data_IF_032150796189
#
_entry.id   IF_032150796189
#
_cell.length_a   1.000
_cell.length_b   1.000
_cell.length_c   1.000
_cell.angle_alpha   90.00
_cell.angle_beta   90.00
_cell.angle_gamma   90.00
#
_symmetry.space_group_name_H-M   'P 1'
#
loop_
_entity.id
_entity.type
_entity.pdbx_description
1 polymer ?
#
# COMPACT_ATOMS: atom_id res chain seq x y z
N UNK A 1 14.98 -60.67 21.26
CA UNK A 1 13.99 -59.90 20.36
C UNK A 1 15.32 -58.94 19.13
N UNK A 2 15.71 -59.52 18.15
CA UNK A 2 16.66 -58.64 16.83
C UNK A 2 15.72 -57.21 16.57
N UNK A 3 15.72 -56.18 17.19
CA UNK A 3 15.10 -55.20 16.42
C UNK A 3 15.98 -54.88 15.18
N UNK A 4 15.02 -55.05 14.24
CA UNK A 4 15.88 -55.48 12.56
C UNK A 4 16.74 -54.28 12.72
N UNK A 5 18.00 -54.44 12.01
CA UNK A 5 19.14 -53.58 11.42
C UNK A 5 17.51 -52.41 10.30
N UNK A 6 17.28 -53.04 9.36
CA UNK A 6 16.35 -52.22 8.35
C UNK A 6 15.00 -51.43 8.86
N UNK A 7 14.72 -51.71 10.14
CA UNK A 7 13.38 -50.99 11.01
C UNK A 7 14.11 -49.90 11.35
N UNK A 8 15.20 -49.95 11.83
CA UNK A 8 16.36 -48.71 12.57
C UNK A 8 16.60 -47.29 11.38
N UNK A 9 16.96 -48.60 10.09
CA UNK A 9 17.40 -46.78 9.19
C UNK A 9 15.93 -46.32 8.45
N UNK A 10 14.74 -47.36 8.30
CA UNK A 10 13.73 -46.56 8.28
C UNK A 10 12.86 -45.27 8.98
N UNK A 11 13.31 -45.54 10.16
CA UNK A 11 12.67 -45.04 11.40
C UNK A 11 13.41 -43.42 11.59
N UNK A 12 15.07 -43.26 10.79
CA UNK A 12 15.84 -42.71 11.16
C UNK A 12 15.38 -41.73 9.81
N UNK A 13 15.15 -42.44 8.67
CA UNK A 13 15.26 -41.39 7.68
C UNK A 13 13.65 -41.03 7.80
N UNK A 14 12.70 -41.74 8.23
CA UNK A 14 11.27 -40.35 8.42
C UNK A 14 11.54 -39.80 9.49
N UNK A 15 12.09 -39.56 10.75
CA UNK A 15 12.81 -38.95 11.42
C UNK A 15 13.55 -37.79 11.03
N UNK A 16 14.29 -38.14 10.06
CA UNK A 16 14.87 -36.49 9.48
C UNK A 16 14.20 -36.11 8.19
N UNK A 17 13.38 -37.06 7.82
CA UNK A 17 12.12 -36.03 6.99
C UNK A 17 11.25 -35.20 7.40
N UNK A 18 11.01 -35.90 9.21
CA UNK A 18 9.77 -35.06 9.92
C UNK A 18 10.73 -33.48 10.29
N UNK A 19 11.88 -34.06 10.95
CA UNK A 19 13.09 -32.60 11.21
C UNK A 19 12.84 -32.10 10.19
N UNK A 20 13.40 -32.33 9.08
CA UNK A 20 13.01 -31.54 7.92
C UNK A 20 12.09 -30.64 7.62
N UNK A 21 10.83 -31.19 7.66
CA UNK A 21 9.49 -30.93 7.43
C UNK A 21 8.59 -29.41 8.05
N UNK A 22 9.60 -29.83 10.18
CA UNK A 22 8.89 -29.36 11.01
C UNK A 22 9.93 -28.20 11.20
N UNK A 23 11.19 -28.21 10.95
CA UNK A 23 11.87 -27.07 11.37
C UNK A 23 12.21 -26.01 10.10
N UNK A 24 12.92 -26.55 9.13
CA UNK A 24 13.53 -26.50 7.70
C UNK A 24 12.36 -25.73 7.36
N UNK A 25 10.92 -26.11 6.72
CA UNK A 25 10.32 -25.42 6.26
C UNK A 25 9.70 -23.91 6.53
N UNK A 26 9.42 -23.70 8.49
CA UNK A 26 9.35 -22.40 8.36
C UNK A 26 10.15 -21.28 7.98
N UNK A 27 11.53 -21.67 8.20
CA UNK A 27 12.75 -20.97 8.37
C UNK A 27 12.70 -20.57 6.53
N UNK A 28 12.40 -21.61 5.61
CA UNK A 28 12.51 -21.17 3.76
C UNK A 28 11.20 -20.16 3.72
N UNK A 29 10.21 -20.54 4.82
CA UNK A 29 8.87 -19.51 4.67
C UNK A 29 9.39 -18.13 5.21
N UNK A 30 9.97 -17.95 5.81
CA UNK A 30 10.57 -16.79 6.32
C UNK A 30 11.46 -15.57 5.72
N UNK A 31 12.79 -16.39 5.20
CA UNK A 31 13.31 -16.23 4.43
C UNK A 31 12.61 -15.46 3.09
N UNK A 32 11.99 -16.56 2.21
CA UNK A 32 11.02 -16.17 1.10
C UNK A 32 10.47 -14.43 1.45
N UNK A 33 9.82 -14.74 2.79
CA UNK A 33 9.08 -13.41 2.86
C UNK A 33 9.88 -11.78 2.92
N UNK A 34 11.09 -11.82 3.71
CA UNK A 34 11.67 -11.36 3.83
C UNK A 34 12.42 -10.95 2.64
N UNK A 35 13.47 -12.01 1.80
CA UNK A 35 13.86 -11.20 -0.18
C UNK A 35 13.20 -10.84 -0.67
N UNK A 36 11.45 -10.80 -0.43
CA UNK A 36 10.43 -10.40 -1.60
C UNK A 36 10.08 -8.91 -0.57
N UNK A 37 10.25 -8.98 0.64
CA UNK A 37 9.85 -7.48 1.29
C UNK A 37 11.76 -6.81 0.61
N UNK A 38 12.22 -7.24 0.87
CA UNK A 38 13.29 -6.32 0.54
C UNK A 38 13.83 -5.54 -1.08
N UNK A 39 13.35 -6.83 -2.03
CA UNK A 39 13.10 -6.63 -3.28
C UNK A 39 12.19 -5.52 -3.66
N UNK A 40 11.14 -5.31 -3.11
CA UNK A 40 9.95 -4.62 -3.03
C UNK A 40 10.28 -3.22 -2.32
N UNK A 41 11.21 -2.99 -1.23
CA UNK A 41 11.43 -2.22 -0.88
C UNK A 41 12.66 -0.97 -1.77
N UNK A 42 13.63 -2.03 -2.37
CA UNK A 42 14.85 -1.61 -3.44
C UNK A 42 13.93 -1.04 -4.66
N UNK A 43 12.63 -1.83 -5.48
CA UNK A 43 12.12 -1.32 -6.30
C UNK A 43 10.65 0.42 -5.77
N UNK A 44 10.62 0.30 -4.42
CA UNK A 44 10.08 1.48 -4.09
C UNK A 44 10.94 2.94 -4.29
N UNK A 45 12.55 2.46 -3.34
CA UNK A 45 13.28 3.55 -3.31
C UNK A 45 14.07 4.02 -4.51
N UNK A 46 13.95 2.69 -5.23
CA UNK A 46 14.42 3.63 -6.96
C UNK A 46 13.07 4.29 -7.68
N UNK A 47 11.37 3.77 -7.36
CA UNK A 47 10.93 4.28 -7.84
C UNK A 47 10.34 5.78 -7.41
N UNK A 48 11.15 6.05 -6.03
CA UNK A 48 10.94 7.14 -5.25
C UNK A 48 11.93 8.16 -5.93
N UNK A 49 13.09 7.77 -5.94
CA UNK A 49 14.08 8.46 -6.83
C UNK A 49 13.73 9.24 -8.29
N UNK A 50 13.28 8.02 -9.02
CA UNK A 50 12.72 8.39 -10.22
C UNK A 50 11.36 9.55 -10.36
N UNK A 51 11.31 9.62 -9.13
CA UNK A 51 9.94 10.59 -9.37
C UNK A 51 8.54 9.55 -9.80
N UNK A 52 8.78 8.63 -9.62
CA UNK A 52 7.49 8.26 -10.45
C UNK A 52 5.80 8.12 -9.46
N UNK A 53 6.04 8.31 -8.08
CA UNK A 53 5.08 8.48 -6.99
C UNK A 53 4.45 9.75 -6.82
N UNK A 54 3.93 9.98 -7.74
CA UNK A 54 2.87 11.53 -7.44
C UNK A 54 1.82 11.50 -6.65
N UNK A 55 1.46 10.52 -6.06
CA UNK A 55 0.08 10.57 -5.50
C UNK A 55 -0.82 10.46 -6.31
N UNK A 56 -2.52 10.59 -5.71
CA UNK A 56 -3.35 10.06 -6.54
C UNK A 56 -3.80 11.90 -7.11
N UNK A 57 -3.40 11.55 -8.48
CA UNK A 57 -4.01 12.75 -9.29
C UNK A 57 -5.00 13.79 -8.41
N UNK A 58 -5.52 14.72 -8.59
CA UNK A 58 -6.45 15.50 -8.07
C UNK A 58 -7.44 15.72 -9.67
N UNK A 59 -8.91 15.21 -8.75
CA UNK A 59 -9.69 15.55 -9.90
C UNK A 59 -10.24 17.07 -10.54
N UNK A 60 -9.55 17.27 -11.67
CA UNK A 60 -9.68 19.13 -12.08
C UNK A 60 -10.95 19.50 -12.16
N UNK A 61 -11.90 18.31 -12.76
CA UNK A 61 -13.18 19.05 -13.37
C UNK A 61 -13.35 19.61 -11.91
N UNK A 62 -14.04 18.36 -11.03
CA UNK A 62 -14.49 18.81 -9.92
C UNK A 62 -13.91 19.93 -8.85
N UNK A 63 -12.44 19.98 -9.25
CA UNK A 63 -11.81 21.40 -8.37
C UNK A 63 -12.59 22.77 -9.46
N UNK A 64 -12.40 22.34 -10.11
CA UNK A 64 -12.93 24.13 -11.28
C UNK A 64 -14.31 24.09 -10.82
N UNK A 65 -15.51 23.16 -10.73
CA UNK A 65 -16.63 23.11 -10.32
C UNK A 65 -16.95 23.82 -9.17
N UNK A 66 -15.37 23.27 -8.22
CA UNK A 66 -16.29 23.94 -6.75
C UNK A 66 -16.12 25.25 -7.11
N UNK A 67 -14.72 25.53 -7.39
CA UNK A 67 -14.04 27.32 -7.38
C UNK A 67 -15.41 28.18 -8.24
N UNK A 68 -15.84 27.75 -9.03
CA UNK A 68 -17.14 28.17 -9.56
C UNK A 68 -17.95 28.46 -8.88
N UNK A 69 -18.68 27.41 -7.94
CA UNK A 69 -19.56 27.13 -7.33
C UNK A 69 -19.46 28.09 -6.34
N UNK A 70 -18.03 28.33 -5.44
CA UNK A 70 -17.80 28.98 -4.72
C UNK A 70 -17.46 30.93 -4.81
N UNK A 71 -17.10 30.82 -6.37
CA UNK A 71 -16.96 32.21 -6.78
C UNK A 71 -18.25 32.80 -7.03
N UNK A 72 -19.19 32.01 -6.87
CA UNK A 72 -20.91 32.50 -7.22
C UNK A 72 -21.24 32.76 -6.05
N UNK A 73 -20.44 32.69 -4.83
CA UNK A 73 -21.03 33.25 -3.47
C UNK A 73 -22.48 31.90 -2.78
N UNK A 74 -21.97 30.60 -3.18
CA UNK A 74 -22.59 29.46 -2.59
C UNK A 74 -22.14 28.76 -1.47
N UNK A 75 -22.79 28.87 -0.32
CA UNK A 75 -22.35 28.04 1.15
C UNK A 75 -21.54 26.82 0.55
N UNK A 76 -20.48 26.29 2.04
CA UNK A 76 -19.79 25.44 1.24
C UNK A 76 -20.44 24.22 1.66
N UNK A 77 -21.98 23.64 2.42
CA UNK A 77 -22.69 22.51 2.47
C UNK A 77 -23.64 22.99 0.84
N UNK A 78 -24.22 23.92 0.72
CA UNK A 78 -24.61 23.66 -1.06
C UNK A 78 -23.29 22.89 -1.74
N UNK A 79 -22.53 23.85 -1.97
CA UNK A 79 -21.14 23.58 -3.27
C UNK A 79 -21.19 21.78 -2.95
N UNK A 80 -21.05 21.57 -1.84
CA UNK A 80 -21.05 20.11 -1.33
C UNK A 80 -21.66 19.11 -2.14
N UNK A 81 -22.89 19.14 -1.75
CA UNK A 81 -24.02 18.69 -2.21
C UNK A 81 -24.24 18.63 -3.78
N UNK A 82 -24.13 20.25 -4.56
CA UNK A 82 -24.07 19.94 -5.75
C UNK A 82 -22.71 19.52 -6.74
N UNK A 83 -21.83 19.38 -5.92
CA UNK A 83 -20.45 19.16 -6.57
C UNK A 83 -20.59 17.09 -6.35
N UNK A 84 -21.30 16.79 -5.13
CA UNK A 84 -21.52 15.57 -5.13
C UNK A 84 -20.43 14.95 -4.29
N UNK A 85 -19.83 15.98 -3.57
CA UNK A 85 -18.43 15.46 -2.48
C UNK A 85 -18.46 16.26 -1.28
N UNK A 86 -17.76 15.69 -0.49
CA UNK A 86 -17.26 15.87 0.95
C UNK A 86 -17.21 17.38 1.05
N UNK A 87 -17.42 17.86 2.36
CA UNK A 87 -17.29 19.29 2.88
C UNK A 87 -15.68 19.72 3.24
N UNK A 88 -15.38 18.22 3.88
CA UNK A 88 -13.76 18.58 3.67
C UNK A 88 -12.66 18.58 2.40
N UNK A 89 -13.41 18.21 1.46
CA UNK A 89 -12.72 18.31 -0.26
C UNK A 89 -12.92 20.20 -0.73
N UNK A 90 -14.26 20.27 -0.44
CA UNK A 90 -14.45 21.56 -0.61
C UNK A 90 -13.60 23.14 0.05
N UNK A 91 -13.42 22.64 1.30
CA UNK A 91 -12.90 23.10 2.22
C UNK A 91 -11.29 23.43 2.00
N UNK A 92 -10.94 21.97 1.63
CA UNK A 92 -9.42 21.60 0.87
C UNK A 92 -9.33 22.67 -0.41
N UNK A 93 -9.95 22.04 -1.31
CA UNK A 93 -9.73 22.52 -2.51
C UNK A 93 -9.97 24.15 -2.43
N UNK A 94 -10.84 24.61 -2.13
CA UNK A 94 -11.28 26.51 -1.60
C UNK A 94 -9.53 26.76 -1.05
N UNK A 95 -9.33 26.31 -0.33
CA UNK A 95 -7.89 26.97 0.98
C UNK A 95 -6.41 26.61 -0.46
N UNK A 96 -6.47 26.00 -0.94
CA UNK A 96 -5.23 25.72 -2.03
C UNK A 96 -5.34 26.53 -3.26
N UNK A 97 -7.11 27.04 -3.75
CA UNK A 97 -7.03 28.19 -4.74
C UNK A 97 -6.92 29.48 -3.97
N UNK A 98 -7.06 29.45 -2.75
CA UNK A 98 -6.71 31.03 -2.12
C UNK A 98 -4.87 31.09 -1.91
N UNK A 99 -4.62 29.79 -1.84
CA UNK A 99 -3.07 29.74 -1.76
C UNK A 99 -2.48 30.41 -3.08
N UNK A 100 -2.97 29.43 -3.93
CA UNK A 100 -2.42 29.79 -5.54
C UNK A 100 -2.75 31.21 -5.89
N UNK A 101 -3.76 31.79 -5.62
CA UNK A 101 -3.97 33.26 -5.69
C UNK A 101 -2.94 34.29 -5.02
N UNK A 102 -2.81 33.76 -3.70
CA UNK A 102 -1.76 34.83 -3.21
C UNK A 102 0.29 34.80 -3.73
N UNK A 103 0.49 34.08 -4.19
CA UNK A 103 1.64 33.26 -4.90
C UNK A 103 2.10 33.79 -6.11
N UNK A 104 0.59 34.89 -6.86
CA UNK A 104 0.57 35.18 -8.15
C UNK A 104 0.34 36.68 -7.63
#
# INVERSE_FOLDING_TARGET
MAVNFYDLNLTKFTLAYNFFRFLYSPQIARDDFEDRRERQRQGIDLAKSAGLYRGRKPNAKVHEQIIALKGGGCSIAEAARLAGVSVSQVKRVWAQHLAAKADV
#
